data_IF_766311582937
#
_entry.id   IF_766311582937
#
_cell.length_a   1.000
_cell.length_b   1.000
_cell.length_c   1.000
_cell.angle_alpha   90.00
_cell.angle_beta   90.00
_cell.angle_gamma   90.00
#
_symmetry.space_group_name_H-M   'P 1'
#
loop_
_entity.id
_entity.type
_entity.pdbx_description
1 polymer ?
#
# COMPACT_ATOMS: atom_id res chain seq x y z
N UNK A 1 -23.43 20.74 50.74
CA UNK A 1 -23.33 19.92 51.65
C UNK A 1 -23.99 18.36 51.08
N UNK A 2 -23.12 17.36 51.70
CA UNK A 2 -23.22 15.93 51.37
C UNK A 2 -22.98 15.55 50.18
N UNK A 3 -21.80 14.72 49.97
CA UNK A 3 -21.52 13.73 50.14
C UNK A 3 -22.46 12.48 50.06
N UNK A 4 -22.39 12.30 48.10
CA UNK A 4 -22.91 10.51 48.36
C UNK A 4 -21.37 9.73 47.99
N UNK A 5 -21.39 9.20 49.35
CA UNK A 5 -20.45 7.88 49.93
C UNK A 5 -21.16 6.93 48.75
N UNK A 6 -20.14 6.32 48.23
CA UNK A 6 -19.80 4.89 48.90
C UNK A 6 -19.91 4.22 49.65
N UNK A 7 -20.13 2.32 49.34
CA UNK A 7 -20.47 1.51 49.90
C UNK A 7 -21.99 0.71 49.38
N UNK A 8 -22.65 0.97 48.51
CA UNK A 8 -23.31 -0.46 47.68
C UNK A 8 -22.97 -0.73 46.43
N UNK A 9 -21.79 -1.39 46.04
CA UNK A 9 -21.56 -1.98 44.24
C UNK A 9 -20.25 -2.80 44.66
N UNK A 10 -19.36 -3.18 45.45
CA UNK A 10 -18.56 -3.92 45.75
C UNK A 10 -18.97 -5.32 46.02
N UNK A 11 -19.22 -6.03 45.52
CA UNK A 11 -19.45 -7.63 46.00
C UNK A 11 -20.33 -8.64 44.81
N UNK A 12 -19.96 -8.79 44.11
CA UNK A 12 -20.93 -10.21 43.13
C UNK A 12 -19.65 -10.03 41.97
N UNK A 13 -18.55 -10.89 42.06
CA UNK A 13 -18.24 -11.71 41.03
C UNK A 13 -17.12 -12.34 41.59
N UNK A 14 -17.27 -13.43 42.62
CA UNK A 14 -16.61 -14.91 42.70
C UNK A 14 -16.96 -15.84 42.01
N UNK A 15 -16.20 -15.65 39.94
CA UNK A 15 -16.61 -17.45 40.15
C UNK A 15 -14.90 -17.84 39.73
N UNK A 16 -14.42 -18.30 40.25
CA UNK A 16 -13.21 -18.64 40.50
C UNK A 16 -13.71 -19.58 38.46
N UNK A 17 -11.92 -19.59 37.72
CA UNK A 17 -12.20 -19.98 36.58
C UNK A 17 -10.88 -21.06 36.80
N UNK A 18 -11.45 -22.30 36.76
CA UNK A 18 -10.55 -22.99 36.95
C UNK A 18 -9.57 -23.16 35.60
N UNK A 19 -8.65 -23.15 35.48
CA UNK A 19 -7.96 -23.72 33.79
C UNK A 19 -7.17 -24.92 34.20
N UNK A 20 -7.78 -25.68 33.54
CA UNK A 20 -7.38 -27.06 33.44
C UNK A 20 -6.03 -26.81 32.27
N UNK A 21 -4.62 -27.34 32.40
CA UNK A 21 -3.75 -27.07 31.38
C UNK A 21 -3.93 -28.78 30.93
N UNK A 22 -4.35 -28.63 29.78
CA UNK A 22 -4.63 -29.54 29.44
C UNK A 22 -2.88 -29.59 28.40
N UNK A 23 -2.08 -30.72 28.46
CA UNK A 23 -0.62 -31.08 28.10
C UNK A 23 -1.27 -31.67 26.20
N UNK A 24 -1.30 -30.99 25.33
CA UNK A 24 -1.09 -31.25 23.95
C UNK A 24 -0.11 -31.71 23.95
N UNK A 25 0.24 -33.23 23.40
CA UNK A 25 1.90 -33.47 22.44
C UNK A 25 1.70 -32.37 21.63
N UNK A 26 3.09 -32.97 20.81
CA UNK A 26 3.86 -31.72 19.81
C UNK A 26 3.25 -32.56 18.35
N UNK A 27 2.19 -33.04 18.13
CA UNK A 27 2.10 -33.44 16.54
C UNK A 27 3.27 -32.61 15.61
N UNK A 28 4.07 -33.32 15.22
CA UNK A 28 4.94 -32.77 13.96
C UNK A 28 4.58 -32.74 12.90
N UNK A 29 3.47 -31.74 12.78
CA UNK A 29 2.92 -31.29 11.29
C UNK A 29 3.98 -30.83 10.77
N UNK A 30 4.45 -31.91 9.40
CA UNK A 30 5.49 -31.39 8.68
C UNK A 30 4.87 -29.95 7.84
N UNK A 31 5.91 -29.13 7.83
CA UNK A 31 5.63 -28.11 7.29
C UNK A 31 4.59 -28.36 5.83
N UNK A 32 3.22 -27.42 5.89
CA UNK A 32 3.17 -27.91 4.18
C UNK A 32 4.28 -27.45 3.32
N UNK A 33 4.48 -28.16 2.08
CA UNK A 33 5.19 -27.66 0.81
C UNK A 33 4.79 -26.37 0.68
N UNK A 34 6.25 -25.46 0.80
CA UNK A 34 6.12 -24.33 -0.01
C UNK A 34 5.29 -24.40 -1.12
N UNK A 35 3.64 -24.08 -1.39
CA UNK A 35 3.12 -23.95 -2.34
C UNK A 35 4.19 -23.00 -3.12
N UNK A 36 4.48 -23.70 -4.15
CA UNK A 36 5.51 -22.85 -5.39
C UNK A 36 4.65 -21.94 -6.08
N UNK A 37 4.11 -20.50 -5.47
CA UNK A 37 4.14 -19.42 -6.19
C UNK A 37 4.07 -19.52 -7.76
N UNK A 38 3.48 -20.64 -8.38
CA UNK A 38 3.56 -20.00 -10.27
C UNK A 38 2.58 -19.42 -9.83
N UNK A 39 3.65 -17.98 -10.79
CA UNK A 39 3.06 -16.88 -10.98
C UNK A 39 1.45 -16.90 -11.71
N UNK A 40 0.64 -16.75 -11.11
CA UNK A 40 -0.61 -17.10 -11.44
C UNK A 40 -0.87 -15.99 -11.17
N UNK A 41 -0.96 -15.12 -12.43
CA UNK A 41 -1.22 -13.72 -12.55
C UNK A 41 -3.22 -14.03 -12.74
N UNK A 42 -4.17 -13.22 -12.10
CA UNK A 42 -5.37 -13.16 -12.22
C UNK A 42 -5.88 -12.74 -13.57
N UNK A 43 -6.97 -13.65 -14.18
CA UNK A 43 -7.49 -13.66 -15.69
C UNK A 43 -8.19 -11.91 -15.44
N UNK A 44 -8.37 -11.47 -17.07
CA UNK A 44 -8.74 -10.07 -17.33
C UNK A 44 -8.03 -9.13 -17.89
N UNK A 45 -8.49 -8.05 -17.87
CA UNK A 45 -7.33 -7.24 -18.77
C UNK A 45 -7.20 -6.14 -17.79
N UNK A 46 -5.96 -6.18 -17.28
CA UNK A 46 -5.10 -5.11 -16.29
C UNK A 46 -4.08 -4.66 -16.86
N UNK A 47 -3.31 -3.50 -16.19
CA UNK A 47 -2.25 -2.91 -16.37
C UNK A 47 -1.34 -2.89 -14.94
N UNK A 48 0.47 -3.55 -14.52
CA UNK A 48 0.86 -3.38 -13.68
C UNK A 48 2.05 -1.90 -13.86
N UNK A 49 2.10 -1.36 -13.09
CA UNK A 49 3.37 -0.34 -13.14
C UNK A 49 4.73 -0.88 -13.34
N UNK A 50 5.29 -0.14 -14.41
CA UNK A 50 6.88 -0.92 -14.82
C UNK A 50 7.56 -0.19 -14.06
N UNK A 51 8.10 -1.45 -13.52
CA UNK A 51 9.36 -1.30 -12.56
C UNK A 51 10.50 -1.31 -13.22
N UNK A 52 12.04 -1.25 -12.39
CA UNK A 52 13.38 -0.75 -13.35
C UNK A 52 13.42 -2.40 -14.60
N UNK A 53 12.86 -3.10 -13.81
CA UNK A 53 13.05 -4.30 -14.69
C UNK A 53 12.28 -4.68 -16.25
N UNK A 54 12.25 -5.62 -16.66
CA UNK A 54 11.21 -6.08 -18.25
C UNK A 54 10.04 -5.82 -17.80
N UNK A 55 9.13 -6.00 -18.74
CA UNK A 55 7.85 -6.48 -18.42
C UNK A 55 7.78 -7.80 -18.09
N UNK A 56 6.78 -8.57 -17.36
CA UNK A 56 6.75 -10.25 -17.43
C UNK A 56 6.28 -10.84 -18.45
N UNK A 57 6.50 -12.01 -18.98
CA UNK A 57 5.95 -12.46 -20.32
C UNK A 57 4.19 -12.70 -20.22
N UNK A 58 3.96 -12.30 -21.62
CA UNK A 58 2.27 -12.14 -21.32
C UNK A 58 2.08 -10.13 -21.17
N UNK A 59 2.73 -9.53 -20.93
CA UNK A 59 2.40 -8.51 -20.85
C UNK A 59 3.41 -7.56 -22.32
N UNK A 60 2.62 -6.60 -22.77
CA UNK A 60 3.14 -5.52 -23.59
C UNK A 60 3.66 -4.30 -22.62
N UNK A 61 4.22 -3.29 -23.27
CA UNK A 61 4.88 -2.02 -22.25
C UNK A 61 3.35 -1.04 -23.11
N UNK A 62 3.03 -0.23 -22.33
CA UNK A 62 2.50 0.95 -22.69
C UNK A 62 2.74 1.88 -22.12
N UNK A 63 2.68 3.64 -22.46
CA UNK A 63 3.42 4.46 -22.02
C UNK A 63 2.06 5.71 -22.32
N UNK A 64 1.70 6.27 -21.20
CA UNK A 64 0.73 7.20 -21.01
C UNK A 64 1.47 8.54 -20.36
N UNK A 65 1.39 9.69 -20.95
CA UNK A 65 1.90 11.05 -20.51
C UNK A 65 0.54 11.68 -19.93
N UNK A 66 0.17 12.08 -18.82
CA UNK A 66 -0.66 13.04 -18.25
C UNK A 66 0.43 14.34 -18.29
N UNK A 67 -0.14 15.37 -18.66
CA UNK A 67 0.73 16.62 -18.49
C UNK A 67 -0.74 18.04 -17.61
N UNK A 68 -0.48 18.05 -16.74
CA UNK A 68 -1.45 19.37 -16.19
C UNK A 68 -0.93 20.79 -15.77
N UNK A 69 -1.23 21.78 -16.53
CA UNK A 69 -0.93 22.79 -16.37
C UNK A 69 -1.34 23.41 -14.96
N UNK A 70 -0.44 24.25 -13.97
CA UNK A 70 -0.29 24.82 -13.12
C UNK A 70 -0.90 26.07 -12.83
N UNK A 71 -1.58 26.57 -11.73
CA UNK A 71 -2.06 28.02 -11.80
C UNK A 71 -0.77 28.56 -10.68
N UNK A 72 0.09 27.67 -10.08
CA UNK A 72 1.12 27.81 -9.22
C UNK A 72 2.64 27.68 -9.93
N UNK A 73 3.29 28.36 -9.38
CA UNK A 73 4.86 28.48 -9.29
C UNK A 73 5.12 26.46 -8.97
N UNK A 74 6.44 26.32 -9.86
CA UNK A 74 6.61 25.16 -9.83
C UNK A 74 7.56 24.33 -8.54
N UNK A 75 7.73 25.52 -7.74
CA UNK A 75 8.58 26.05 -6.48
C UNK A 75 7.50 26.26 -5.38
N UNK A 76 6.36 26.28 -5.08
CA UNK A 76 5.33 26.09 -3.74
C UNK A 76 5.73 25.12 -2.84
N UNK A 77 6.09 25.59 -1.32
CA UNK A 77 6.19 25.38 0.01
C UNK A 77 5.36 24.89 0.28
N UNK A 78 5.03 23.78 1.24
CA UNK A 78 4.05 23.76 2.56
C UNK A 78 4.50 24.74 3.62
N UNK A 79 3.83 24.82 4.48
CA UNK A 79 4.06 25.53 5.85
C UNK A 79 5.18 25.14 6.30
N UNK A 80 5.58 23.72 6.71
CA UNK A 80 6.72 23.69 6.88
C UNK A 80 7.84 23.09 6.41
N UNK A 81 7.88 24.29 5.20
CA UNK A 81 9.10 24.56 4.30
C UNK A 81 9.38 23.38 3.11
N UNK A 82 8.47 22.46 3.11
CA UNK A 82 9.22 21.08 2.28
C UNK A 82 8.37 21.47 1.24
N UNK A 83 9.17 21.30 0.04
CA UNK A 83 8.22 21.40 -1.29
C UNK A 83 7.13 20.80 -1.90
N UNK A 84 5.66 21.21 -1.79
CA UNK A 84 4.19 21.15 -2.03
C UNK A 84 4.33 19.81 -3.22
N UNK A 85 5.30 19.48 -3.74
CA UNK A 85 5.22 18.90 -5.27
C UNK A 85 6.75 18.00 -5.28
N UNK A 86 6.88 16.58 -4.90
CA UNK A 86 8.33 15.85 -5.00
C UNK A 86 8.46 15.58 -6.29
N UNK A 87 9.31 15.93 -6.79
CA UNK A 87 9.71 15.25 -8.72
C UNK A 87 10.18 14.10 -8.33
N UNK A 88 10.16 13.02 -9.24
CA UNK A 88 10.82 12.00 -9.26
C UNK A 88 10.69 11.02 -10.24
N UNK A 89 11.32 9.57 -10.27
CA UNK A 89 11.49 8.81 -11.18
C UNK A 89 11.14 7.23 -10.68
N UNK A 90 10.54 6.26 -11.12
CA UNK A 90 10.41 4.68 -10.70
C UNK A 90 10.54 4.11 -12.21
N UNK A 91 11.23 3.46 -12.14
CA UNK A 91 11.32 2.86 -13.37
C UNK A 91 11.82 3.87 -14.47
N UNK A 92 10.85 3.53 -15.74
CA UNK A 92 10.71 4.63 -16.79
C UNK A 92 9.23 5.09 -16.69
N UNK A 93 9.12 5.61 -15.54
CA UNK A 93 8.21 6.10 -15.53
C UNK A 93 8.61 7.54 -14.53
N UNK A 94 8.01 8.78 -14.43
CA UNK A 94 8.45 10.13 -13.97
C UNK A 94 7.73 11.12 -13.67
N UNK A 95 7.57 12.03 -12.94
CA UNK A 95 6.72 13.08 -12.71
C UNK A 95 8.01 14.52 -12.75
N UNK A 96 7.93 15.10 -13.24
CA UNK A 96 8.80 16.37 -14.17
C UNK A 96 7.93 17.91 -14.16
N UNK A 97 8.81 18.78 -13.57
CA UNK A 97 8.30 20.03 -14.01
C UNK A 97 8.88 21.15 -15.00
N UNK A 98 8.18 21.58 -16.14
CA UNK A 98 8.58 22.78 -16.46
C UNK A 98 8.28 24.00 -16.09
N UNK A 99 9.37 25.42 -15.59
CA UNK A 99 8.57 25.95 -14.44
C UNK A 99 8.54 27.41 -16.08
N UNK A 100 8.76 27.47 -17.19
CA UNK A 100 8.59 28.11 -17.93
C UNK A 100 6.82 28.06 -18.55
N UNK A 101 6.37 26.92 -18.75
CA UNK A 101 4.96 26.88 -19.22
C UNK A 101 4.16 26.55 -17.64
N UNK A 102 4.66 26.62 -16.54
CA UNK A 102 4.27 26.16 -15.39
C UNK A 102 3.40 24.74 -15.43
N UNK A 103 4.05 23.58 -15.98
CA UNK A 103 3.49 22.16 -16.14
C UNK A 103 4.26 21.31 -15.16
N UNK A 104 3.74 20.67 -14.66
CA UNK A 104 3.70 18.92 -14.13
C UNK A 104 3.68 17.92 -15.48
N UNK A 105 4.20 17.50 -15.49
CA UNK A 105 4.21 16.22 -16.74
C UNK A 105 4.58 14.68 -15.82
N UNK A 106 3.58 13.80 -16.02
CA UNK A 106 3.60 12.63 -15.06
C UNK A 106 3.98 11.63 -16.80
N UNK A 107 5.19 10.98 -16.84
CA UNK A 107 4.89 9.99 -17.78
C UNK A 107 4.26 8.40 -17.05
N UNK A 108 3.79 8.03 -17.37
CA UNK A 108 3.60 6.69 -16.46
C UNK A 108 4.01 5.51 -17.50
N UNK A 109 4.68 4.40 -17.42
CA UNK A 109 4.95 3.44 -17.94
C UNK A 109 4.12 2.10 -17.56
N UNK A 110 3.45 1.33 -18.08
CA UNK A 110 2.90 0.10 -17.56
C UNK A 110 3.46 -1.28 -18.23
N UNK A 111 2.94 -1.96 -17.48
CA UNK A 111 2.95 -3.38 -18.51
C UNK A 111 1.43 -4.04 -18.78
N UNK A 112 0.64 -4.03 -19.93
CA UNK A 112 -0.52 -4.36 -19.90
C UNK A 112 -0.62 -5.74 -20.34
N UNK A 113 -1.78 -6.80 -19.46
CA UNK A 113 -1.68 -7.97 -20.14
C UNK A 113 -2.56 -8.36 -21.37
N UNK A 114 -1.69 -8.96 -22.11
CA UNK A 114 -1.93 -9.62 -23.57
C UNK A 114 -3.32 -10.72 -23.47
N UNK A 115 -4.41 -9.79 -24.13
CA UNK A 115 -5.61 -10.82 -23.90
C UNK A 115 -4.97 -12.42 -24.50
N UNK A 116 -5.26 -13.42 -24.22
CA UNK A 116 -4.96 -14.66 -24.92
C UNK A 116 -6.33 -14.90 -25.23
#
# INVERSE_FOLDING_TARGET
MLRLSLVCLLSLLALSVRSTSEKIPPSVEKPPRVLELKDIWPDGDYCILKGPSACPPNFEKHRTRLSVQQIFTTEEKRRDGSMAISTGTFGESGLTSDSYDDLYSLDLVTCCRIPS
#
